data_IF_335955623097
#
_entry.id   IF_335955623097
#
_cell.length_a   1.000
_cell.length_b   1.000
_cell.length_c   1.000
_cell.angle_alpha   90.00
_cell.angle_beta   90.00
_cell.angle_gamma   90.00
#
_symmetry.space_group_name_H-M   'P 1'
#
loop_
_entity.id
_entity.type
_entity.pdbx_description
1 polymer ?
#
# COMPACT_ATOMS: atom_id res chain seq x y z
N UNK A 1 -44.77 33.40 40.38
CA UNK A 1 -43.97 33.61 40.91
C UNK A 1 -42.92 33.69 40.28
N UNK A 2 -42.06 35.01 40.56
CA UNK A 2 -41.28 35.67 39.38
C UNK A 2 -40.04 34.96 39.61
N UNK A 3 -38.68 35.35 38.69
CA UNK A 3 -37.74 36.37 38.23
C UNK A 3 -36.54 35.82 37.72
N UNK A 4 -36.33 36.69 36.45
CA UNK A 4 -35.56 36.61 35.79
C UNK A 4 -34.30 37.20 36.35
N UNK A 5 -32.84 37.32 36.09
CA UNK A 5 -31.56 38.41 36.05
C UNK A 5 -30.40 37.59 35.38
N UNK A 6 -29.97 37.40 34.21
CA UNK A 6 -29.01 38.63 33.38
C UNK A 6 -27.75 38.50 34.22
N UNK A 7 -26.84 38.35 33.05
CA UNK A 7 -25.19 38.58 32.52
C UNK A 7 -24.82 39.64 33.19
N UNK A 8 -23.24 40.13 34.30
CA UNK A 8 -22.45 41.51 33.74
C UNK A 8 -21.09 40.37 34.45
N UNK A 9 -19.84 40.48 34.03
CA UNK A 9 -18.75 40.40 33.11
C UNK A 9 -18.24 41.50 34.67
N UNK A 10 -16.78 41.27 34.99
CA UNK A 10 -15.52 41.90 34.80
C UNK A 10 -15.18 42.79 36.06
N UNK A 11 -14.17 42.32 36.66
CA UNK A 11 -13.14 43.59 37.63
C UNK A 11 -13.28 43.64 38.91
N UNK A 12 -13.05 43.03 40.05
CA UNK A 12 -11.84 43.30 40.72
C UNK A 12 -11.10 42.76 41.56
N UNK A 13 -9.82 43.32 41.54
CA UNK A 13 -8.54 43.04 41.83
C UNK A 13 -8.46 42.53 43.51
N UNK A 14 -7.77 41.27 44.07
CA UNK A 14 -6.38 42.01 44.84
C UNK A 14 -5.60 40.37 45.62
N UNK A 15 -5.01 40.03 45.31
CA UNK A 15 -4.26 39.23 46.27
C UNK A 15 -4.10 37.86 46.37
N UNK A 16 -2.96 37.22 45.95
CA UNK A 16 -2.13 36.30 47.50
C UNK A 16 -0.66 35.79 45.90
N UNK A 17 0.11 35.67 46.44
CA UNK A 17 1.83 35.61 46.00
C UNK A 17 2.02 34.20 45.36
N UNK A 18 3.05 34.49 44.54
CA UNK A 18 3.36 33.19 43.86
C UNK A 18 4.61 32.63 44.09
N UNK A 19 5.09 31.07 44.53
CA UNK A 19 6.29 30.45 44.12
C UNK A 19 5.85 29.19 43.71
N UNK A 20 7.05 28.79 42.67
CA UNK A 20 6.89 27.75 41.96
C UNK A 20 7.36 26.08 42.23
N UNK A 21 6.87 25.41 41.86
CA UNK A 21 7.05 23.88 42.35
C UNK A 21 7.77 23.45 40.71
N UNK A 22 9.39 22.78 40.67
CA UNK A 22 10.20 22.73 39.63
C UNK A 22 9.97 21.22 38.28
N UNK A 23 11.07 21.82 37.74
CA UNK A 23 11.16 20.58 36.72
C UNK A 23 12.08 19.43 36.92
N UNK A 24 11.68 18.70 36.29
CA UNK A 24 12.88 17.18 36.87
C UNK A 24 13.91 17.33 35.97
N UNK A 25 15.21 17.68 36.12
CA UNK A 25 16.43 17.21 35.47
C UNK A 25 17.45 15.87 35.43
N UNK A 26 17.67 15.72 34.70
CA UNK A 26 18.32 14.43 33.83
C UNK A 26 19.34 13.91 34.67
N UNK A 27 19.51 12.28 34.14
CA UNK A 27 20.51 11.93 35.29
C UNK A 27 22.09 12.30 34.38
N UNK A 28 23.23 11.99 35.26
CA UNK A 28 24.42 12.15 34.74
C UNK A 28 24.95 10.74 34.22
N UNK A 29 26.07 10.55 33.14
CA UNK A 29 26.52 9.86 32.15
C UNK A 29 27.98 9.63 33.50
N UNK A 30 28.47 8.32 33.78
CA UNK A 30 29.41 8.07 34.05
C UNK A 30 30.64 7.69 32.90
N UNK A 31 31.80 8.91 33.02
CA UNK A 31 33.33 8.80 32.56
C UNK A 31 33.81 7.76 33.53
N UNK A 32 34.99 7.19 32.96
CA UNK A 32 35.96 6.44 33.71
C UNK A 32 37.06 6.04 32.66
N UNK A 33 37.82 7.24 32.20
CA UNK A 33 39.25 7.11 32.20
C UNK A 33 40.06 6.63 31.19
N UNK A 34 40.03 7.54 29.74
CA UNK A 34 41.66 6.68 29.12
C UNK A 34 42.56 7.38 29.85
N UNK A 35 44.23 6.63 29.58
CA UNK A 35 45.43 6.76 30.13
C UNK A 35 46.11 6.13 28.54
N UNK A 36 46.59 7.47 28.09
CA UNK A 36 47.59 7.59 27.47
C UNK A 36 49.04 6.80 27.93
N UNK A 37 50.02 6.41 27.86
CA UNK A 37 51.31 6.28 27.45
C UNK A 37 51.85 5.45 26.37
N UNK A 38 52.94 6.32 25.62
CA UNK A 38 54.18 5.40 25.12
C UNK A 38 54.63 4.72 25.34
N UNK A 39 55.11 3.89 24.04
CA UNK A 39 56.89 4.16 23.95
C UNK A 39 57.47 2.15 23.99
N UNK A 40 58.00 2.02 22.61
CA UNK A 40 59.34 1.07 22.57
C UNK A 40 59.08 -0.51 22.25
N UNK A 41 59.20 -1.22 21.25
CA UNK A 41 60.10 -2.22 20.84
C UNK A 41 61.45 -2.83 21.62
N UNK A 42 62.10 -3.75 21.08
CA UNK A 42 61.72 -4.93 21.46
C UNK A 42 62.83 -5.86 21.71
N UNK A 43 62.52 -7.34 22.02
CA UNK A 43 63.48 -7.93 22.80
C UNK A 43 63.07 -9.75 22.30
N UNK A 44 63.98 -10.30 21.81
CA UNK A 44 64.41 -11.47 20.79
C UNK A 44 64.44 -12.97 21.05
N UNK A 45 63.68 -13.94 20.45
CA UNK A 45 64.51 -15.21 20.67
C UNK A 45 64.81 -15.77 22.10
N UNK A 46 63.88 -17.08 22.37
CA UNK A 46 64.49 -18.55 22.36
C UNK A 46 63.33 -19.46 21.41
N UNK A 47 64.06 -20.38 21.00
CA UNK A 47 63.58 -21.73 20.25
C UNK A 47 64.32 -23.12 20.99
N UNK A 48 63.40 -23.86 21.63
CA UNK A 48 63.12 -25.25 20.86
C UNK A 48 62.48 -25.72 21.63
N UNK A 49 62.18 -27.63 22.02
CA UNK A 49 61.62 -28.07 20.56
C UNK A 49 60.26 -28.83 20.72
N UNK A 50 59.56 -29.45 19.59
CA UNK A 50 58.83 -30.54 19.15
C UNK A 50 58.28 -30.71 20.14
N UNK A 51 56.69 -31.31 19.82
CA UNK A 51 56.16 -32.34 19.78
C UNK A 51 55.23 -32.49 18.47
N UNK A 52 55.23 -33.47 17.80
CA UNK A 52 54.58 -33.89 16.54
C UNK A 52 53.43 -35.21 16.58
N UNK A 53 52.63 -35.13 18.30
CA UNK A 53 51.65 -35.41 17.78
C UNK A 53 50.03 -34.49 17.86
N UNK A 54 49.90 -33.21 18.22
CA UNK A 54 48.93 -32.78 17.83
C UNK A 54 48.77 -32.36 16.32
N UNK A 55 48.86 -32.68 15.56
CA UNK A 55 48.81 -32.32 13.76
C UNK A 55 47.90 -33.23 13.32
N UNK A 56 47.81 -34.41 13.88
CA UNK A 56 46.51 -35.47 12.92
C UNK A 56 45.43 -35.15 13.43
N UNK A 57 45.15 -34.83 14.85
CA UNK A 57 43.72 -34.39 15.30
C UNK A 57 43.12 -33.30 14.29
N UNK A 58 44.23 -32.46 14.44
CA UNK A 58 43.66 -31.01 13.52
C UNK A 58 43.48 -31.39 11.93
N UNK A 59 43.76 -31.91 11.42
CA UNK A 59 43.92 -32.15 10.25
C UNK A 59 42.25 -33.18 9.78
N UNK A 60 42.47 -34.07 11.04
CA UNK A 60 40.83 -35.10 10.95
C UNK A 60 39.97 -34.19 10.98
N UNK A 61 39.78 -32.88 11.99
CA UNK A 61 38.85 -31.92 12.66
C UNK A 61 38.76 -30.92 11.16
N UNK A 62 39.63 -30.90 9.96
CA UNK A 62 39.10 -29.88 8.92
C UNK A 62 38.41 -30.44 7.92
N UNK A 63 38.81 -32.00 7.97
CA UNK A 63 38.36 -32.80 6.64
C UNK A 63 36.84 -32.97 6.91
N UNK A 64 36.56 -33.57 8.24
CA UNK A 64 34.97 -33.78 8.77
C UNK A 64 34.06 -31.96 8.83
N UNK A 65 34.97 -31.00 9.10
CA UNK A 65 34.43 -29.98 9.11
C UNK A 65 33.91 -29.05 7.30
N UNK A 66 35.05 -29.85 6.52
CA UNK A 66 34.98 -29.54 4.95
C UNK A 66 33.86 -30.45 4.21
N UNK A 67 33.63 -31.94 5.01
CA UNK A 67 32.90 -32.65 4.67
C UNK A 67 31.07 -32.00 4.71
N UNK A 68 31.16 -31.62 6.05
CA UNK A 68 29.69 -30.98 6.63
C UNK A 68 29.75 -29.74 5.82
N UNK A 69 30.28 -28.78 5.35
CA UNK A 69 30.38 -27.51 4.36
C UNK A 69 29.81 -28.30 2.93
N UNK A 70 30.52 -29.00 2.57
CA UNK A 70 30.04 -29.40 1.42
C UNK A 70 28.47 -30.13 0.79
N UNK A 71 28.79 -31.03 2.64
CA UNK A 71 27.25 -31.76 2.82
C UNK A 71 26.10 -30.83 2.47
N UNK A 72 26.35 -29.36 3.04
CA UNK A 72 25.56 -28.30 3.37
C UNK A 72 25.47 -27.64 1.69
N UNK A 73 26.48 -27.11 1.10
CA UNK A 73 26.13 -26.97 -0.26
C UNK A 73 25.41 -28.07 -0.99
N UNK A 74 25.78 -28.95 -0.75
CA UNK A 74 24.75 -30.27 -1.85
C UNK A 74 23.38 -30.12 -1.94
N UNK A 75 22.90 -30.02 0.34
CA UNK A 75 21.68 -29.77 0.77
C UNK A 75 21.18 -27.97 -0.40
N UNK A 76 21.69 -27.30 -0.20
CA UNK A 76 21.27 -25.69 -0.80
C UNK A 76 20.82 -25.48 -2.21
N UNK A 77 21.55 -26.69 -3.40
CA UNK A 77 21.33 -27.20 -4.67
C UNK A 77 19.84 -27.45 -4.87
N UNK A 78 19.18 -27.85 -4.02
CA UNK A 78 17.93 -28.67 -4.11
C UNK A 78 16.99 -27.71 -3.63
N UNK A 79 17.29 -26.78 -2.42
CA UNK A 79 16.23 -25.66 -2.16
C UNK A 79 16.00 -24.35 -3.16
N UNK A 80 17.68 -24.46 -3.64
CA UNK A 80 17.56 -23.07 -5.04
C UNK A 80 16.37 -22.96 -5.79
N UNK A 81 15.84 -24.27 -6.30
CA UNK A 81 14.76 -24.23 -7.22
C UNK A 81 13.97 -23.79 -7.04
N UNK A 82 13.29 -24.54 -5.42
CA UNK A 82 12.03 -23.95 -5.19
C UNK A 82 12.25 -22.60 -4.34
N UNK A 83 12.82 -21.49 -3.53
CA UNK A 83 13.20 -20.53 -3.28
C UNK A 83 13.31 -19.74 -5.15
N UNK A 84 13.41 -20.21 -5.71
CA UNK A 84 13.65 -19.39 -7.09
C UNK A 84 12.30 -19.14 -7.47
N UNK A 85 11.93 -20.57 -7.64
CA UNK A 85 10.30 -20.42 -7.96
C UNK A 85 9.05 -19.58 -7.37
N UNK A 86 9.45 -19.67 -5.46
CA UNK A 86 9.04 -19.00 -4.56
C UNK A 86 9.26 -17.58 -4.98
N UNK A 87 10.54 -17.26 -5.21
CA UNK A 87 11.15 -15.29 -5.22
C UNK A 87 10.41 -15.39 -6.67
N UNK A 88 10.50 -15.45 -7.74
CA UNK A 88 9.56 -15.12 -9.22
C UNK A 88 8.35 -15.75 -8.82
N UNK A 89 7.54 -16.02 -8.35
CA UNK A 89 5.97 -15.81 -7.89
C UNK A 89 5.84 -14.23 -6.98
N UNK A 90 6.74 -13.81 -6.46
CA UNK A 90 6.74 -12.98 -5.40
C UNK A 90 7.69 -10.87 -6.25
N UNK A 91 8.30 -11.67 -7.57
CA UNK A 91 8.55 -10.72 -8.45
C UNK A 91 7.39 -10.00 -8.91
N UNK A 92 6.20 -11.07 -9.96
CA UNK A 92 5.90 -10.25 -10.82
C UNK A 92 4.59 -9.19 -10.22
N UNK A 93 4.57 -8.26 -10.74
CA UNK A 93 3.59 -7.13 -10.26
C UNK A 93 2.14 -7.42 -10.38
N UNK A 94 1.30 -7.05 -9.38
CA UNK A 94 0.05 -6.97 -9.73
C UNK A 94 0.32 -5.57 -10.10
N UNK A 95 -0.90 -5.45 -11.35
CA UNK A 95 -1.45 -4.47 -11.91
C UNK A 95 -2.62 -4.60 -12.52
N UNK A 96 -3.69 -3.42 -12.95
CA UNK A 96 -4.81 -3.43 -13.40
C UNK A 96 -5.24 -2.04 -13.70
N UNK A 97 -6.79 -1.92 -14.18
CA UNK A 97 -7.14 -0.48 -14.14
C UNK A 97 -7.90 -0.11 -13.00
N UNK A 98 -7.61 0.95 -12.29
CA UNK A 98 -7.98 1.72 -10.86
C UNK A 98 -9.35 2.89 -10.91
N UNK A 99 -10.40 3.17 -10.43
CA UNK A 99 -11.04 3.58 -10.28
C UNK A 99 -11.38 4.33 -8.93
N UNK A 100 -11.77 5.72 -9.33
CA UNK A 100 -11.90 6.38 -7.58
C UNK A 100 -13.37 6.79 -7.54
N UNK A 101 -14.10 6.61 -6.81
CA UNK A 101 -15.76 6.96 -6.16
C UNK A 101 -15.68 7.43 -5.13
N UNK A 102 -16.42 8.35 -4.95
CA UNK A 102 -17.09 8.96 -3.88
C UNK A 102 -18.37 8.84 -3.38
N UNK A 103 -18.53 8.98 -1.87
CA UNK A 103 -20.12 8.72 -1.79
C UNK A 103 -21.23 10.16 -0.99
N UNK A 104 -21.68 11.05 -2.04
CA UNK A 104 -22.47 11.93 -0.68
C UNK A 104 -22.90 11.46 0.83
N UNK A 105 -22.61 12.06 1.47
CA UNK A 105 -23.42 11.85 3.51
C UNK A 105 -24.83 11.80 2.98
N UNK A 106 -25.48 10.84 4.08
CA UNK A 106 -26.86 10.51 4.21
C UNK A 106 -28.15 11.85 4.53
N UNK A 107 -28.96 11.51 3.21
CA UNK A 107 -29.56 13.00 2.91
C UNK A 107 -28.95 14.24 1.95
N UNK A 108 -27.80 14.17 1.52
CA UNK A 108 -27.26 14.72 0.37
C UNK A 108 -27.31 14.44 -1.07
N UNK A 109 -27.66 14.53 -1.95
CA UNK A 109 -27.25 14.73 -3.17
C UNK A 109 -25.86 14.77 -3.82
N UNK A 110 -25.46 16.10 -3.48
CA UNK A 110 -24.44 16.41 -4.01
C UNK A 110 -23.76 16.92 -2.44
N UNK A 111 -21.96 16.74 -2.71
CA UNK A 111 -21.45 16.67 -1.78
C UNK A 111 -20.53 18.30 -1.95
N UNK A 112 -20.63 19.36 -1.41
CA UNK A 112 -19.41 20.55 -1.34
C UNK A 112 -18.04 20.81 -0.97
N UNK A 113 -17.82 19.66 -0.32
CA UNK A 113 -16.71 19.76 0.90
C UNK A 113 -16.18 18.15 1.08
N UNK A 114 -15.17 17.84 1.48
CA UNK A 114 -14.26 16.53 1.83
C UNK A 114 -15.39 16.44 3.37
N UNK A 115 -15.66 16.86 3.79
CA UNK A 115 -16.75 17.02 4.99
C UNK A 115 -18.05 15.94 4.81
N UNK A 116 -18.53 16.53 3.01
CA UNK A 116 -19.79 16.09 2.71
C UNK A 116 -19.62 14.79 2.14
N UNK A 117 -18.33 14.13 1.71
CA UNK A 117 -18.24 12.91 1.34
C UNK A 117 -18.69 11.72 2.62
N UNK A 118 -19.50 10.83 2.83
CA UNK A 118 -19.59 9.68 3.04
C UNK A 118 -17.97 8.72 3.53
N UNK A 119 -18.29 8.33 2.33
CA UNK A 119 -16.68 7.57 1.57
C UNK A 119 -16.60 7.75 0.73
N UNK A 120 -14.86 7.57 0.36
CA UNK A 120 -14.49 7.80 -0.46
C UNK A 120 -13.98 6.41 -0.61
N UNK A 121 -13.73 5.88 -2.29
CA UNK A 121 -13.54 4.09 -2.68
C UNK A 121 -12.57 4.36 -3.54
N UNK A 122 -11.60 3.28 -3.50
CA UNK A 122 -10.88 2.96 -5.13
C UNK A 122 -11.46 1.47 -4.94
N UNK A 123 -11.78 1.15 -6.55
CA UNK A 123 -11.81 0.29 -6.80
C UNK A 123 -10.10 -0.12 -7.72
N UNK A 124 -10.54 -1.57 -7.58
CA UNK A 124 -8.98 -2.46 -8.34
C UNK A 124 -9.62 -3.57 -8.83
N UNK A 125 -9.22 -3.12 -10.42
CA UNK A 125 -9.24 -4.19 -11.39
C UNK A 125 -8.21 -5.04 -11.94
N UNK A 126 -7.70 -5.98 -11.34
CA UNK A 126 -6.82 -6.97 -11.34
C UNK A 126 -6.98 -6.89 -13.14
N UNK A 127 -5.88 -7.12 -13.79
CA UNK A 127 -5.39 -7.15 -15.60
C UNK A 127 -4.12 -8.51 -15.61
N UNK A 128 -4.25 -9.36 -16.45
CA UNK A 128 -2.49 -9.84 -16.76
C UNK A 128 -2.14 -8.74 -17.29
N UNK A 129 -1.27 -8.63 -17.80
CA UNK A 129 -0.03 -8.25 -18.49
C UNK A 129 -0.30 -7.71 -20.01
N UNK A 130 -0.74 -6.30 -20.52
CA UNK A 130 -0.78 -6.57 -21.79
C UNK A 130 0.05 -7.35 -22.69
N UNK A 131 0.81 -7.90 -23.01
CA UNK A 131 1.77 -8.49 -23.75
C UNK A 131 1.06 -9.84 -23.46
N UNK A 132 0.80 -10.48 -22.30
CA UNK A 132 -0.15 -11.70 -22.34
C UNK A 132 -0.87 -11.85 -22.70
N UNK A 133 -1.86 -11.24 -23.28
CA UNK A 133 -3.05 -11.48 -24.04
C UNK A 133 -3.11 -10.81 -25.12
N UNK A 134 -2.89 -11.97 -26.07
CA UNK A 134 -3.05 -12.09 -27.77
C UNK A 134 -3.85 -10.86 -28.68
N UNK A 135 -3.23 -10.53 -29.40
CA UNK A 135 -4.71 -8.79 -29.84
C UNK A 135 -5.84 -9.75 -30.07
N UNK A 136 -6.73 -9.68 -29.68
CA UNK A 136 -7.52 -10.52 -30.18
C UNK A 136 -8.38 -9.35 -31.49
N UNK A 137 -7.93 -10.51 -32.72
CA UNK A 137 -7.70 -9.49 -33.81
C UNK A 137 -6.85 -10.17 -34.66
N UNK A 138 -5.82 -11.02 -34.52
CA UNK A 138 -5.25 -11.59 -35.24
C UNK A 138 -5.32 -13.19 -35.35
N UNK A 139 -5.77 -13.84 -36.23
CA UNK A 139 -6.67 -15.21 -36.39
C UNK A 139 -5.48 -16.58 -35.85
N UNK A 140 -6.81 -17.43 -35.23
CA UNK A 140 -6.07 -18.50 -34.05
C UNK A 140 -4.69 -18.61 -34.17
N UNK A 141 -4.14 -19.31 -33.15
CA UNK A 141 -2.65 -19.97 -32.94
C UNK A 141 -2.54 -21.35 -33.58
N UNK A 142 -2.31 -21.34 -34.76
CA UNK A 142 -1.34 -22.63 -34.93
C UNK A 142 -0.86 -23.41 -34.08
N UNK A 143 -0.01 -24.40 -33.76
CA UNK A 143 0.40 -25.00 -32.69
C UNK A 143 1.47 -24.46 -32.23
N UNK A 144 2.25 -24.79 -30.91
CA UNK A 144 3.55 -24.02 -31.02
C UNK A 144 4.87 -24.82 -31.20
N UNK A 145 5.16 -24.18 -32.59
CA UNK A 145 6.85 -24.01 -32.63
C UNK A 145 7.55 -23.50 -32.05
N UNK A 146 8.75 -24.53 -31.06
CA UNK A 146 8.92 -23.74 -30.35
C UNK A 146 10.71 -22.98 -30.40
N UNK A 147 10.41 -22.43 -31.72
CA UNK A 147 11.15 -21.35 -32.01
C UNK A 147 10.39 -20.10 -31.98
N UNK A 148 9.48 -19.46 -31.41
CA UNK A 148 8.88 -18.41 -31.15
C UNK A 148 9.84 -17.39 -30.01
N UNK A 149 10.81 -17.00 -30.89
CA UNK A 149 11.73 -15.66 -30.76
C UNK A 149 11.70 -14.80 -28.84
N UNK A 150 12.37 -14.65 -28.92
CA UNK A 150 12.80 -13.82 -27.54
C UNK A 150 12.76 -12.68 -28.28
N UNK A 151 11.21 -12.05 -27.58
CA UNK A 151 10.46 -10.88 -27.98
C UNK A 151 11.22 -9.88 -26.41
N UNK A 152 12.41 -9.03 -26.31
CA UNK A 152 12.57 -8.57 -25.78
C UNK A 152 11.28 -7.39 -25.07
N UNK A 153 11.06 -8.18 -23.96
CA UNK A 153 10.01 -6.93 -23.75
C UNK A 153 10.95 -5.67 -23.23
N UNK A 154 9.41 -4.42 -23.92
CA UNK A 154 10.23 -3.36 -23.30
C UNK A 154 10.36 -3.27 -21.83
N UNK A 155 10.86 -2.36 -21.18
CA UNK A 155 11.44 -1.97 -19.63
C UNK A 155 10.16 -1.56 -19.25
N UNK A 156 9.33 -2.09 -17.90
CA UNK A 156 8.37 -1.85 -17.39
C UNK A 156 7.06 -2.39 -18.59
N UNK A 157 7.00 -2.74 -19.02
CA UNK A 157 6.43 -3.64 -19.81
C UNK A 157 5.14 -5.01 -19.29
N UNK A 158 5.48 -5.14 -18.00
CA UNK A 158 4.91 -5.77 -16.73
C UNK A 158 4.13 -5.13 -15.47
N UNK A 159 4.18 -3.29 -15.61
CA UNK A 159 3.65 -2.69 -15.20
C UNK A 159 2.11 -2.05 -15.70
N UNK A 160 2.51 -2.35 -16.89
CA UNK A 160 1.39 -2.38 -17.78
C UNK A 160 -0.33 -2.90 -17.93
N UNK A 161 -1.34 -2.86 -17.73
CA UNK A 161 -2.25 -3.92 -18.08
C UNK A 161 -2.76 -4.30 -19.17
N UNK A 162 -3.04 -5.15 -19.36
CA UNK A 162 -4.10 -5.54 -20.45
C UNK A 162 -5.35 -4.44 -20.74
N UNK A 163 -5.57 -4.39 -22.25
CA UNK A 163 -6.67 -3.60 -22.27
C UNK A 163 -8.08 -4.11 -21.71
N UNK A 164 -9.20 -3.30 -21.62
CA UNK A 164 -10.60 -3.59 -20.38
C UNK A 164 -11.16 -4.15 -22.06
N UNK A 165 -12.09 -5.47 -21.24
CA UNK A 165 -12.57 -6.57 -21.82
C UNK A 165 -14.23 -5.55 -21.28
N UNK A 166 -15.23 -6.09 -22.00
CA UNK A 166 -16.51 -5.88 -21.95
C UNK A 166 -17.03 -6.88 -21.57
N UNK A 167 -17.07 -7.18 -20.09
CA UNK A 167 -17.63 -8.93 -19.24
C UNK A 167 -18.28 -8.51 -17.86
N UNK A 168 -19.15 -9.06 -17.77
CA UNK A 168 -20.34 -8.77 -16.86
C UNK A 168 -19.49 -9.54 -15.37
N UNK A 169 -18.37 -10.57 -16.06
CA UNK A 169 -17.79 -10.92 -14.91
C UNK A 169 -16.23 -10.27 -14.66
N UNK A 170 -15.86 -9.52 -13.50
CA UNK A 170 -14.69 -9.11 -13.66
C UNK A 170 -14.44 -9.24 -11.90
N UNK A 171 -12.95 -9.98 -11.85
CA UNK A 171 -12.33 -9.72 -10.26
C UNK A 171 -12.30 -8.77 -10.12
N UNK A 172 -12.71 -7.83 -8.82
CA UNK A 172 -12.61 -6.79 -8.61
C UNK A 172 -12.23 -6.92 -6.71
N UNK A 173 -11.74 -5.69 -6.06
CA UNK A 173 -11.65 -5.13 -4.96
C UNK A 173 -12.09 -3.81 -4.80
N UNK A 174 -12.76 -3.52 -3.70
CA UNK A 174 -13.05 -2.26 -3.50
C UNK A 174 -12.67 -1.95 -1.92
N UNK A 175 -12.13 -0.87 -1.88
CA UNK A 175 -11.18 -0.66 -0.90
C UNK A 175 -11.88 0.72 -0.49
N UNK A 176 -11.88 0.61 0.75
CA UNK A 176 -12.54 2.25 1.67
C UNK A 176 -10.94 2.74 2.31
N UNK A 177 -11.04 4.18 1.44
CA UNK A 177 -10.40 5.03 2.20
C UNK A 177 -11.22 5.82 3.69
N UNK A 178 -10.59 5.94 4.93
CA UNK A 178 -10.89 5.99 6.28
C UNK A 178 -10.65 7.84 6.44
N UNK A 179 -10.11 8.67 5.43
CA UNK A 179 -9.76 9.69 5.93
C UNK A 179 -10.52 10.51 4.75
N UNK A 180 -11.19 9.74 3.72
CA UNK A 180 -11.94 10.26 2.97
C UNK A 180 -11.47 11.27 1.37
N UNK A 181 -9.59 11.25 1.66
CA UNK A 181 -9.18 11.35 0.78
C UNK A 181 -7.55 10.35 0.90
N UNK A 182 -6.64 10.75 -0.78
CA UNK A 182 -5.25 9.81 -0.32
C UNK A 182 -4.42 10.74 0.42
N UNK A 183 -3.56 10.09 1.04
CA UNK A 183 -2.63 10.68 1.49
C UNK A 183 -1.04 11.49 0.97
N UNK A 184 -0.84 12.70 1.03
CA UNK A 184 -0.10 13.92 0.38
C UNK A 184 1.03 13.53 0.73
N UNK A 185 2.40 13.32 -0.38
CA UNK A 185 3.49 13.45 0.19
C UNK A 185 4.21 14.65 0.98
N UNK A 186 3.54 15.94 -0.04
CA UNK A 186 3.67 17.06 0.88
C UNK A 186 3.26 17.54 2.10
N UNK A 187 2.68 16.68 2.79
CA UNK A 187 1.96 17.17 3.93
C UNK A 187 3.06 16.12 5.36
N UNK A 188 4.17 15.63 5.06
CA UNK A 188 4.87 15.38 5.96
C UNK A 188 4.60 16.11 7.33
N UNK A 189 4.45 15.78 8.23
CA UNK A 189 4.35 16.33 9.59
C UNK A 189 5.31 15.72 10.72
N UNK A 190 6.24 16.57 11.20
CA UNK A 190 7.52 16.16 12.10
C UNK A 190 8.34 15.28 11.61
N UNK A 191 8.54 15.13 9.66
CA UNK A 191 9.47 13.85 9.71
C UNK A 191 9.05 12.91 9.07
N UNK A 192 7.69 12.73 9.38
CA UNK A 192 6.97 11.53 9.09
C UNK A 192 5.81 11.31 8.47
N UNK A 193 5.95 10.81 7.20
CA UNK A 193 5.07 10.37 5.65
C UNK A 193 3.78 10.35 6.42
N UNK A 194 2.78 11.22 5.47
CA UNK A 194 0.99 11.47 5.65
C UNK A 194 1.13 9.39 5.39
N UNK A 195 -0.04 8.99 6.06
CA UNK A 195 -0.27 7.64 6.33
C UNK A 195 -1.53 7.78 6.69
N UNK A 196 -2.56 7.19 5.62
CA UNK A 196 -3.98 6.90 5.75
C UNK A 196 -4.20 5.35 6.01
N UNK A 197 -5.33 5.02 6.65
CA UNK A 197 -5.88 3.78 6.68
C UNK A 197 -6.70 3.64 5.43
N UNK A 198 -7.32 2.09 4.85
CA UNK A 198 -7.64 1.87 4.01
C UNK A 198 -8.30 0.36 4.54
N UNK A 199 -9.20 0.17 3.71
CA UNK A 199 -9.91 -1.18 4.44
C UNK A 199 -10.66 -1.79 3.03
N UNK A 200 -10.44 -3.09 2.61
CA UNK A 200 -10.87 -3.86 1.65
C UNK A 200 -12.32 -4.15 2.11
N UNK A 201 -13.40 -3.38 1.84
CA UNK A 201 -14.78 -3.72 1.44
C UNK A 201 -15.70 -4.42 1.47
N UNK A 202 -15.43 -4.81 -0.06
CA UNK A 202 -15.63 -5.99 -1.15
C UNK A 202 -14.77 -6.37 -2.06
N UNK A 203 -14.91 -7.76 -1.89
CA UNK A 203 -13.94 -8.36 -3.08
C UNK A 203 -14.85 -9.54 -3.76
N UNK A 204 -15.07 -9.64 -4.73
CA UNK A 204 -15.97 -10.61 -5.54
C UNK A 204 -15.63 -10.16 -7.31
N UNK A 205 -16.11 -11.20 -7.95
CA UNK A 205 -16.21 -11.44 -9.40
C UNK A 205 -17.74 -10.73 -9.86
N UNK A 206 -18.32 -10.91 -9.36
CA UNK A 206 -19.74 -10.13 -9.50
C UNK A 206 -19.67 -8.46 -9.48
N UNK A 207 -19.91 -8.28 -10.68
CA UNK A 207 -20.53 -6.38 -11.13
C UNK A 207 -21.72 -6.03 -11.06
N UNK A 208 -22.91 -7.17 -10.73
CA UNK A 208 -24.03 -6.17 -10.42
C UNK A 208 -24.16 -6.16 -8.66
N UNK A 209 -23.43 -7.41 -8.29
CA UNK A 209 -23.49 -7.01 -6.46
C UNK A 209 -22.34 -5.51 -5.82
N UNK A 210 -21.24 -5.25 -7.02
CA UNK A 210 -20.92 -4.25 -7.03
C UNK A 210 -21.20 -2.90 -7.55
N UNK A 211 -22.26 -3.15 -8.31
CA UNK A 211 -23.17 -1.83 -8.79
C UNK A 211 -23.97 -1.68 -7.85
N UNK A 212 -24.62 -2.38 -7.09
CA UNK A 212 -25.78 -2.34 -6.30
C UNK A 212 -25.14 -2.37 -5.11
N UNK A 213 -23.99 -2.24 -4.56
CA UNK A 213 -23.34 -1.98 -3.39
C UNK A 213 -22.92 -0.09 -3.85
N UNK A 214 -22.38 0.37 -4.86
CA UNK A 214 -22.01 1.76 -5.37
C UNK A 214 -23.47 2.28 -5.78
N UNK A 215 -24.77 2.03 -5.69
CA UNK A 215 -26.02 2.12 -6.20
C UNK A 215 -26.31 3.57 -5.24
N UNK A 216 -28.11 4.01 -5.03
CA UNK A 216 -28.42 4.71 -4.51
C UNK A 216 -29.33 3.46 -3.27
N UNK A 217 -29.47 4.26 -2.30
CA UNK A 217 -30.14 3.32 -0.73
C UNK A 217 -30.93 4.18 -0.29
N UNK A 218 -32.28 3.56 -0.03
CA UNK A 218 -32.94 3.88 0.55
C UNK A 218 -33.18 2.88 1.97
N UNK A 219 -33.38 3.56 3.25
CA UNK A 219 -33.86 2.74 4.50
C UNK A 219 -34.32 3.23 5.35
N UNK A 220 -35.38 2.44 6.10
CA UNK A 220 -36.09 3.27 7.50
C UNK A 220 -34.89 3.17 8.70
N UNK A 221 -34.62 3.90 9.36
CA UNK A 221 -34.17 4.38 10.84
C UNK A 221 -35.38 4.52 11.77
N UNK A 222 -35.18 3.72 13.21
CA UNK A 222 -35.98 3.58 13.98
C UNK A 222 -36.43 4.73 14.77
N UNK A 223 -34.91 5.84 14.54
CA UNK A 223 -35.06 6.95 15.25
C UNK A 223 -35.01 8.25 14.27
N UNK A 224 -35.02 8.20 13.32
CA UNK A 224 -34.95 9.12 11.93
C UNK A 224 -35.69 9.29 10.83
N UNK A 225 -36.68 7.90 10.84
CA UNK A 225 -37.52 7.34 9.91
C UNK A 225 -36.60 7.29 9.09
N UNK A 226 -37.23 7.77 7.04
CA UNK A 226 -36.20 7.17 6.17
C UNK A 226 -35.30 8.14 5.92
N UNK A 227 -34.44 7.24 5.35
CA UNK A 227 -32.56 8.05 5.19
C UNK A 227 -32.97 7.49 3.63
N UNK A 228 -32.09 8.38 2.95
CA UNK A 228 -31.29 8.28 1.69
C UNK A 228 -30.30 8.78 1.47
N UNK A 229 -29.56 7.45 0.73
CA UNK A 229 -27.90 7.56 0.10
C UNK A 229 -28.26 7.57 -1.56
N UNK A 230 -27.23 8.60 -1.70
CA UNK A 230 -27.16 9.03 -2.94
C UNK A 230 -26.36 7.62 -3.35
N UNK A 231 -25.84 7.74 -4.64
CA UNK A 231 -24.93 6.74 -5.72
C UNK A 231 -23.84 7.39 -5.42
N UNK A 232 -23.16 6.52 -5.69
CA UNK A 232 -21.17 6.94 -5.37
C UNK A 232 -21.31 7.57 -6.77
N UNK A 233 -20.04 7.91 -6.92
CA UNK A 233 -20.16 9.00 -8.25
C UNK A 233 -18.40 8.92 -8.63
N UNK A 234 -18.28 8.07 -9.80
CA UNK A 234 -16.71 8.03 -10.72
C UNK A 234 -16.18 9.85 -10.36
N UNK A 235 -14.76 9.77 -9.79
CA UNK A 235 -13.88 10.85 -10.13
C UNK A 235 -12.47 10.87 -10.76
N UNK A 236 -12.49 9.30 -11.10
CA UNK A 236 -11.04 9.49 -11.74
C UNK A 236 -10.89 7.57 -12.17
N UNK A 237 -10.45 7.48 -12.97
CA UNK A 237 -10.20 6.29 -13.92
C UNK A 237 -8.93 6.38 -14.39
N UNK A 238 -7.83 5.56 -13.99
CA UNK A 238 -6.42 5.04 -14.48
C UNK A 238 -5.97 3.49 -14.68
N UNK A 239 -4.45 3.17 -14.62
CA UNK A 239 -4.44 2.08 -14.36
C UNK A 239 -3.23 1.86 -12.77
N UNK A 240 -3.03 1.13 -12.19
CA UNK A 240 -1.93 0.70 -11.15
C UNK A 240 -1.10 -0.08 -11.26
N UNK A 241 -0.45 0.24 -10.63
CA UNK A 241 0.82 -1.23 -10.62
C UNK A 241 1.28 -1.71 -9.18
N UNK A 242 1.44 -2.88 -8.48
CA UNK A 242 1.78 -3.10 -6.94
C UNK A 242 3.39 -3.62 -7.31
N UNK A 243 4.03 -2.95 -6.77
CA UNK A 243 5.70 -3.74 -7.25
C UNK A 243 6.10 -3.72 -5.96
N UNK A 244 6.82 -4.96 -5.64
CA UNK A 244 7.85 -5.10 -4.60
C UNK A 244 9.66 -4.88 -5.01
N UNK A 245 9.93 -3.92 -3.96
CA UNK A 245 11.11 -3.66 -4.15
C UNK A 245 12.20 -4.97 -3.66
N UNK A 246 13.59 -4.83 -4.04
CA UNK A 246 14.22 -6.12 -4.05
C UNK A 246 15.82 -5.48 -3.53
N UNK A 247 15.54 -4.68 -2.22
CA UNK A 247 16.73 -3.96 -1.93
C UNK A 247 18.02 -4.81 -1.04
N UNK A 248 19.28 -4.36 -1.61
CA UNK A 248 20.22 -5.51 -0.86
C UNK A 248 20.29 -5.91 0.60
N UNK A 249 19.32 -5.43 1.30
CA UNK A 249 19.00 -5.83 2.99
C UNK A 249 17.49 -5.32 3.10
N UNK A 250 17.16 -6.85 4.07
CA UNK A 250 15.69 -7.16 3.88
C UNK A 250 14.66 -6.08 4.54
N UNK A 251 15.61 -5.25 5.33
CA UNK A 251 14.18 -3.92 6.55
C UNK A 251 14.53 -3.06 5.70
N UNK A 252 15.00 -2.74 4.25
CA UNK A 252 14.72 -2.56 3.19
C UNK A 252 13.68 -2.28 2.48
N UNK A 253 12.39 -3.76 2.48
CA UNK A 253 11.75 -3.84 1.67
C UNK A 253 10.58 -3.61 1.81
N UNK A 254 10.08 -3.07 0.77
CA UNK A 254 8.79 -1.93 0.70
C UNK A 254 8.33 -2.65 -0.72
N UNK A 255 6.68 -2.62 -0.65
CA UNK A 255 5.59 -2.68 -1.82
C UNK A 255 5.15 -1.13 -2.25
N UNK A 256 5.15 -0.59 -2.89
CA UNK A 256 5.15 0.46 -3.73
C UNK A 256 3.68 0.02 -4.45
N UNK A 257 2.89 0.71 -4.07
CA UNK A 257 1.46 0.98 -5.28
C UNK A 257 1.39 2.31 -5.68
N UNK A 258 1.62 2.12 -7.33
CA UNK A 258 1.59 3.44 -8.03
C UNK A 258 0.30 3.48 -9.20
N UNK A 259 0.06 4.32 -9.62
CA UNK A 259 -1.08 4.88 -10.18
C UNK A 259 -1.42 5.56 -11.03
N UNK A 260 -1.27 5.92 -12.40
CA UNK A 260 -1.70 7.10 -13.46
C UNK A 260 -2.85 7.37 -13.48
N UNK A 261 -3.34 7.91 -14.20
CA UNK A 261 -4.92 8.25 -14.48
C UNK A 261 -4.84 8.76 -16.17
N UNK A 262 -5.68 8.16 -16.32
CA UNK A 262 -6.20 8.45 -17.56
C UNK A 262 -7.48 9.33 -17.73
N UNK A 263 -8.31 9.23 -17.29
CA UNK A 263 -9.37 10.11 -17.06
C UNK A 263 -9.65 10.84 -15.63
N UNK A 264 -10.02 11.98 -15.23
CA UNK A 264 -9.74 13.10 -16.24
C UNK A 264 -8.30 13.21 -16.15
N UNK A 265 -8.03 14.07 -17.31
CA UNK A 265 -6.46 14.18 -17.51
C UNK A 265 -5.76 15.03 -17.24
N UNK A 266 -4.76 15.22 -16.86
CA UNK A 266 -4.07 16.43 -16.05
C UNK A 266 -4.25 17.79 -16.35
N UNK A 267 -4.25 18.27 -17.12
CA UNK A 267 -4.83 19.36 -17.48
C UNK A 267 -6.13 19.21 -17.08
N UNK A 268 -7.46 18.68 -17.26
CA UNK A 268 -8.74 18.68 -16.56
C UNK A 268 -8.53 18.83 -15.17
N UNK A 269 -7.67 18.64 -14.33
CA UNK A 269 -7.15 18.41 -12.50
C UNK A 269 -6.86 19.39 -12.52
N UNK A 270 -7.90 20.95 -12.48
CA UNK A 270 -7.72 22.16 -11.61
C UNK A 270 -7.01 22.00 -9.76
N UNK A 271 -6.90 22.91 -9.43
CA UNK A 271 -6.67 23.57 -8.03
C UNK A 271 -7.51 22.96 -7.46
N UNK A 272 -9.17 23.46 -7.69
CA UNK A 272 -10.27 23.28 -7.41
C UNK A 272 -11.35 22.57 -7.81
N UNK A 273 -10.81 21.53 -8.57
CA UNK A 273 -11.29 20.58 -8.74
C UNK A 273 -11.59 19.26 -7.44
N UNK A 274 -12.20 18.60 -7.66
CA UNK A 274 -12.97 17.24 -6.28
C UNK A 274 -11.66 16.50 -6.43
N UNK A 275 -10.55 15.69 -7.62
CA UNK A 275 -9.64 14.99 -7.39
C UNK A 275 -8.61 15.89 -6.47
N UNK A 276 -8.38 17.07 -6.46
CA UNK A 276 -7.35 17.77 -5.87
C UNK A 276 -7.61 17.77 -4.12
N UNK A 277 -8.90 17.91 -4.10
CA UNK A 277 -9.83 17.77 -2.54
C UNK A 277 -9.44 16.27 -2.13
N UNK A 278 -9.81 15.77 -2.83
CA UNK A 278 -9.63 13.93 -2.30
C UNK A 278 -8.21 13.62 -2.51
N UNK A 279 -7.19 14.38 -2.75
CA UNK A 279 -6.12 13.95 -2.85
C UNK A 279 -5.30 13.33 -3.72
N UNK A 280 -6.11 13.52 -5.51
CA UNK A 280 -5.86 12.28 -6.01
C UNK A 280 -4.99 13.35 -7.33
N UNK A 281 -3.80 12.56 -7.81
CA UNK A 281 -3.16 13.97 -8.52
C UNK A 281 -3.20 12.99 -9.44
N UNK A 282 -2.78 13.28 -11.03
CA UNK A 282 -2.50 12.56 -12.18
C UNK A 282 -1.99 11.20 -11.97
N UNK A 283 -0.48 11.32 -11.30
CA UNK A 283 0.18 10.57 -11.27
C UNK A 283 0.71 10.15 -9.63
N UNK A 284 0.75 9.49 -8.95
CA UNK A 284 1.24 9.13 -7.99
C UNK A 284 1.38 7.73 -7.07
N UNK A 285 1.87 7.66 -6.15
CA UNK A 285 2.90 6.42 -5.44
C UNK A 285 2.49 6.29 -4.14
N UNK A 286 2.20 5.11 -3.56
CA UNK A 286 2.56 4.82 -2.34
C UNK A 286 2.96 3.82 -1.82
N UNK A 287 4.23 4.03 -0.43
CA UNK A 287 4.66 2.22 0.30
C UNK A 287 2.51 1.45 1.06
N UNK A 288 3.09 0.45 0.33
CA UNK A 288 1.54 -0.16 1.20
C UNK A 288 2.07 -1.32 2.13
N UNK A 289 1.29 -0.88 3.02
CA UNK A 289 1.40 -2.34 4.31
C UNK A 289 -0.03 -2.30 4.90
N UNK A 290 0.41 -3.90 5.14
CA UNK A 290 -1.17 -4.78 5.79
C UNK A 290 -1.10 -4.57 6.98
N UNK A 291 -1.72 -4.45 7.71
CA UNK A 291 -2.00 -4.46 9.34
C UNK A 291 -2.38 -5.83 9.80
N UNK A 292 -1.55 -7.03 10.76
CA UNK A 292 -1.63 -7.95 11.42
C UNK A 292 -3.25 -7.76 12.01
N UNK A 293 -4.07 -9.03 12.12
CA UNK A 293 -5.65 -8.81 12.68
C UNK A 293 -5.49 -9.10 13.97
N UNK A 294 -4.18 -9.94 13.97
CA UNK A 294 -3.77 -10.56 15.41
C UNK A 294 -3.49 -9.46 16.48
N UNK A 295 -2.67 -8.81 15.80
CA UNK A 295 -1.79 -7.32 16.58
C UNK A 295 -3.23 -6.57 16.85
N UNK A 296 -3.04 -6.18 18.34
CA UNK A 296 -3.75 -5.00 18.84
C UNK A 296 -3.60 -4.37 18.07
N UNK A 297 -5.25 -3.00 18.01
CA UNK A 297 -5.46 -1.55 17.25
C UNK A 297 -4.94 -0.54 18.19
N UNK A 298 -3.86 0.28 17.98
CA UNK A 298 -3.29 1.12 18.60
C UNK A 298 -4.41 2.60 18.05
N UNK A 299 -5.61 2.62 16.84
CA UNK A 299 -6.62 3.38 16.89
C UNK A 299 -7.50 3.20 17.60
N UNK A 300 -8.58 4.00 18.23
CA UNK A 300 -9.30 3.92 19.07
C UNK A 300 -10.66 3.62 18.25
N UNK A 301 -10.17 4.25 16.51
CA UNK A 301 -11.47 4.23 16.21
C UNK A 301 -11.41 2.26 14.73
N UNK A 302 -10.08 1.83 15.39
CA UNK A 302 -10.13 0.58 14.07
C UNK A 302 -10.52 -0.31 15.52
N UNK A 303 -10.71 -0.09 16.49
CA UNK A 303 -10.30 -1.06 17.68
C UNK A 303 -12.01 -2.32 17.44
N UNK A 304 -13.17 -1.70 17.14
CA UNK A 304 -13.80 -2.50 17.35
C UNK A 304 -14.33 -3.42 16.01
N UNK A 305 -13.20 -2.63 14.68
CA UNK A 305 -13.78 -3.50 13.68
C UNK A 305 -12.86 -4.82 13.33
N UNK A 306 -13.60 -5.54 12.83
CA UNK A 306 -13.41 -6.90 12.36
C UNK A 306 -12.47 -6.97 11.39
N UNK A 307 -11.70 -7.94 11.57
CA UNK A 307 -9.91 -7.54 10.56
C UNK A 307 -10.35 -8.78 9.58
N UNK A 308 -9.43 -8.84 8.95
CA UNK A 308 -9.65 -10.23 7.59
C UNK A 308 -9.14 -11.26 8.62
N UNK A 309 -9.94 -12.40 7.54
CA UNK A 309 -9.59 -13.63 8.42
C UNK A 309 -8.62 -14.13 7.26
N UNK A 310 -7.70 -14.16 7.09
CA UNK A 310 -6.67 -14.93 6.46
C UNK A 310 -6.18 -16.38 7.13
N UNK A 311 -5.91 -17.18 5.67
CA UNK A 311 -5.35 -18.66 5.90
C UNK A 311 -4.33 -18.60 6.83
N UNK A 312 -3.88 -19.41 7.75
CA UNK A 312 -3.30 -20.07 8.42
C UNK A 312 -1.43 -20.09 7.88
N UNK A 313 -1.73 -20.01 6.60
CA UNK A 313 -0.40 -19.88 6.02
C UNK A 313 0.04 -18.40 5.97
N UNK A 314 -0.57 -17.45 5.41
CA UNK A 314 -0.55 -16.71 5.52
C UNK A 314 0.10 -15.97 6.55
N UNK A 315 -0.49 -16.27 7.63
CA UNK A 315 -0.56 -15.58 9.12
C UNK A 315 0.45 -16.35 9.74
N UNK A 316 1.14 -17.39 9.04
CA UNK A 316 2.48 -17.76 9.33
C UNK A 316 3.52 -17.40 8.36
N UNK A 317 3.31 -17.18 7.41
CA UNK A 317 4.60 -16.85 5.98
C UNK A 317 4.85 -15.33 6.13
N UNK A 318 3.60 -14.63 6.27
CA UNK A 318 4.19 -13.38 5.67
C UNK A 318 3.66 -12.24 7.22
N UNK A 319 3.02 -12.38 8.27
CA UNK A 319 2.78 -12.20 9.47
C UNK A 319 3.71 -12.71 10.45
N UNK A 320 4.26 -13.89 10.65
CA UNK A 320 4.74 -14.33 11.69
C UNK A 320 4.77 -15.00 12.72
N UNK A 321 2.75 -15.38 12.94
CA UNK A 321 2.11 -16.27 13.68
C UNK A 321 2.96 -17.37 14.40
N UNK A 322 2.90 -17.39 15.79
CA UNK A 322 4.07 -18.23 16.06
C UNK A 322 5.40 -17.90 16.58
N UNK A 323 5.92 -16.45 16.32
CA UNK A 323 7.08 -15.92 16.71
C UNK A 323 8.16 -15.71 16.05
N UNK A 324 7.92 -16.51 14.96
CA UNK A 324 9.01 -16.58 13.60
C UNK A 324 9.33 -15.06 12.92
N UNK A 325 8.35 -14.22 12.82
CA UNK A 325 8.92 -12.59 12.80
C UNK A 325 8.85 -11.75 13.97
N UNK A 326 9.06 -10.85 14.30
CA UNK A 326 8.86 -9.82 15.65
C UNK A 326 8.89 -10.05 16.54
N UNK A 327 8.70 -9.51 17.63
CA UNK A 327 8.68 -9.58 18.74
C UNK A 327 7.75 -10.88 19.43
N UNK A 328 6.81 -10.17 19.30
CA UNK A 328 5.35 -11.07 19.68
C UNK A 328 4.87 -12.31 19.35
N UNK A 329 4.17 -12.81 19.85
CA UNK A 329 3.34 -13.93 19.20
C UNK A 329 2.48 -14.28 18.13
N UNK A 330 1.98 -13.23 18.05
CA UNK A 330 0.88 -12.93 17.04
C UNK A 330 2.02 -12.31 15.57
N UNK A 331 3.48 -12.30 15.62
CA UNK A 331 4.13 -11.62 14.85
C UNK A 331 4.39 -10.53 14.66
N UNK A 332 4.77 -10.02 13.53
CA UNK A 332 5.20 -8.60 12.69
C UNK A 332 3.47 -8.12 13.27
N UNK A 333 3.06 -6.52 13.55
CA UNK A 333 2.48 -5.61 13.49
C UNK A 333 1.76 -5.43 12.38
N UNK A 334 2.77 -4.60 11.30
CA UNK A 334 2.20 -4.85 9.76
C UNK A 334 3.65 -5.31 8.92
N UNK A 335 3.03 -5.84 7.73
CA UNK A 335 3.61 -6.34 7.31
C UNK A 335 3.98 -5.48 5.62
N UNK A 336 4.56 -5.92 4.34
CA UNK A 336 4.83 -5.27 3.50
C UNK A 336 3.72 -6.20 2.41
N UNK A 337 2.84 -5.54 1.27
CA UNK A 337 2.09 -6.28 0.63
C UNK A 337 2.68 -6.98 -0.62
N UNK A 338 3.79 -7.63 0.04
CA UNK A 338 4.37 -8.67 -1.02
C UNK A 338 3.24 -9.40 -2.02
N UNK A 339 2.37 -10.17 -1.35
CA UNK A 339 1.33 -11.33 -1.31
C UNK A 339 -0.07 -10.31 -2.11
N UNK A 340 0.18 -10.27 -3.41
CA UNK A 340 -1.38 -9.64 -3.94
C UNK A 340 -2.47 -10.12 -3.01
N UNK A 341 -2.28 -11.51 -3.05
CA UNK A 341 -3.79 -12.15 -2.31
C UNK A 341 -3.70 -11.71 -0.80
N UNK A 342 -2.76 -10.87 -0.24
CA UNK A 342 -3.46 -10.54 0.84
C UNK A 342 -4.31 -9.33 1.12
N UNK A 343 -4.87 -8.84 0.18
CA UNK A 343 -6.15 -7.70 -0.54
C UNK A 343 -7.37 -8.31 -1.30
N UNK A 344 -7.07 -9.77 -1.48
CA UNK A 344 -8.65 -10.38 -1.65
C UNK A 344 -8.81 -10.74 -0.67
N UNK A 345 -9.39 -10.27 0.76
CA UNK A 345 -9.81 -10.42 1.98
C UNK A 345 -10.22 -9.42 2.26
N UNK A 346 -11.70 -9.59 2.53
CA UNK A 346 -12.52 -8.39 3.01
C UNK A 346 -11.90 -8.29 4.34
N UNK A 347 -12.27 -6.99 5.19
CA UNK A 347 -11.90 -6.35 6.08
C UNK A 347 -10.32 -6.45 6.90
N UNK A 348 -9.51 -6.30 5.43
CA UNK A 348 -7.92 -6.33 5.43
C UNK A 348 -7.31 -4.96 5.49
N UNK A 349 -6.95 -4.53 6.88
CA UNK A 349 -6.83 -3.41 6.78
C UNK A 349 -5.56 -2.96 6.34
N UNK A 350 -4.98 -1.47 5.84
CA UNK A 350 -4.11 -1.29 4.57
C UNK A 350 -3.95 0.11 5.65
N UNK A 351 -2.55 0.44 5.41
CA UNK A 351 -1.52 1.78 5.58
C UNK A 351 -1.14 2.10 3.98
N UNK A 352 -1.90 3.69 3.62
CA UNK A 352 -1.30 3.86 2.58
C UNK A 352 -0.22 4.59 3.15
N UNK A 353 0.94 4.91 3.18
CA UNK A 353 2.10 5.72 3.83
C UNK A 353 2.37 6.54 1.75
N UNK A 354 2.34 7.67 1.84
CA UNK A 354 2.74 8.60 1.13
C UNK A 354 4.03 8.67 0.29
N UNK A 355 4.07 8.06 -0.68
CA UNK A 355 5.48 8.34 -1.58
C UNK A 355 6.44 9.06 -1.92
N UNK A 356 6.04 9.66 -2.96
CA UNK A 356 5.97 10.65 -4.17
C UNK A 356 4.76 10.80 -5.41
N UNK A 357 4.39 11.88 -5.38
CA UNK A 357 3.80 11.80 -6.55
C UNK A 357 4.08 12.53 -8.02
N UNK A 358 3.36 12.82 -9.22
CA UNK A 358 3.36 13.08 -10.33
C UNK A 358 4.69 12.24 -10.79
N UNK A 359 4.36 12.26 -12.34
CA UNK A 359 4.87 11.43 -13.44
C UNK A 359 6.43 10.86 -12.88
N UNK A 360 7.50 11.70 -12.49
CA UNK A 360 8.97 11.23 -12.12
C UNK A 360 9.16 10.66 -10.91
N UNK A 361 8.17 10.69 -9.76
CA UNK A 361 8.12 10.46 -8.70
C UNK A 361 7.54 8.86 -8.54
N UNK A 362 6.49 8.81 -9.78
CA UNK A 362 5.88 7.23 -10.06
C UNK A 362 7.17 6.15 -10.59
N UNK A 363 7.80 6.94 -11.52
CA UNK A 363 8.73 6.63 -12.05
C UNK A 363 9.65 6.19 -11.27
N UNK A 364 10.48 6.77 -10.59
CA UNK A 364 11.45 6.11 -9.16
C UNK A 364 10.75 5.18 -8.37
N UNK A 365 9.71 5.40 -7.77
CA UNK A 365 8.52 4.44 -6.54
C UNK A 365 8.81 3.50 -7.36
N UNK A 366 8.13 2.63 -8.69
CA UNK A 366 8.14 1.56 -9.66
C UNK A 366 9.28 1.29 -9.94
N UNK A 367 10.27 2.12 -10.67
CA UNK A 367 11.34 1.55 -11.08
C UNK A 367 11.69 0.63 -11.95
N UNK A 368 12.73 -0.08 -12.67
CA UNK A 368 12.87 -0.76 -14.10
C UNK A 368 11.73 -0.02 -14.95
N UNK A 369 11.51 1.03 -15.45
CA UNK A 369 10.88 1.95 -16.24
C UNK A 369 9.51 1.30 -16.26
N UNK A 370 9.09 1.04 -15.22
CA UNK A 370 7.69 0.58 -14.56
C UNK A 370 6.49 1.61 -14.78
N UNK A 371 7.27 2.93 -14.27
CA UNK A 371 5.98 3.80 -14.02
C UNK A 371 6.26 4.97 -15.11
N UNK A 372 7.20 5.06 -16.21
CA UNK A 372 7.02 5.58 -17.57
C UNK A 372 6.24 4.38 -18.80
N UNK A 373 6.30 3.34 -18.40
CA UNK A 373 5.66 2.31 -19.42
C UNK A 373 4.11 2.51 -19.13
N UNK A 374 3.67 3.01 -17.68
CA UNK A 374 2.17 2.98 -17.07
C UNK A 374 2.03 4.40 -17.56
N UNK A 375 2.55 5.60 -17.40
CA UNK A 375 2.26 6.73 -18.02
C UNK A 375 2.09 6.74 -19.70
N UNK A 376 2.97 6.10 -20.05
CA UNK A 376 2.91 6.25 -21.56
C UNK A 376 1.44 5.78 -22.05
N UNK A 377 1.13 4.68 -21.37
CA UNK A 377 -0.21 3.84 -21.70
C UNK A 377 -1.64 4.13 -21.10
N UNK A 378 -1.09 5.23 -20.17
CA UNK A 378 -2.52 5.74 -19.62
C UNK A 378 -2.69 7.14 -20.67
N UNK A 379 -1.38 7.68 -20.86
CA UNK A 379 -1.55 9.10 -21.91
C UNK A 379 -2.38 8.44 -23.31
N UNK A 380 -2.01 7.44 -23.69
CA UNK A 380 -2.65 6.44 -24.74
C UNK A 380 -4.08 6.46 -24.77
N UNK A 381 -4.38 5.85 -23.39
CA UNK A 381 -5.95 5.55 -23.13
C UNK A 381 -6.66 7.23 -22.68
N UNK A 382 -6.35 7.99 -22.17
CA UNK A 382 -6.97 9.60 -22.49
C UNK A 382 -7.42 9.95 -23.48
N UNK A 383 -6.95 9.23 -24.56
CA UNK A 383 -7.51 9.80 -26.27
C UNK A 383 -9.07 8.89 -26.07
N UNK A 384 -8.99 7.73 -25.44
CA UNK A 384 -11.02 7.31 -25.59
C UNK A 384 -11.62 8.00 -24.92
N UNK A 385 -12.96 7.97 -25.03
CA UNK A 385 -14.16 8.40 -25.14
C UNK A 385 -14.40 8.08 -23.46
N UNK A 386 -14.98 8.85 -22.64
CA UNK A 386 -15.97 8.65 -21.41
C UNK A 386 -16.29 7.59 -20.87
N UNK A 387 -17.54 7.61 -22.19
CA UNK A 387 -18.40 6.48 -22.28
C UNK A 387 -17.81 5.31 -22.21
N UNK A 388 -16.44 4.99 -22.89
CA UNK A 388 -16.15 3.57 -22.89
C UNK A 388 -15.97 3.30 -21.28
N UNK A 389 -15.14 3.86 -20.52
CA UNK A 389 -14.75 4.04 -19.47
C UNK A 389 -16.15 3.04 -18.19
N UNK A 390 -17.12 3.69 -18.62
CA UNK A 390 -18.25 3.35 -17.78
C UNK A 390 -18.68 1.52 -18.66
N UNK A 391 -18.92 1.65 -19.28
CA UNK A 391 -19.03 0.63 -20.58
C UNK A 391 -18.11 -0.39 -20.00
N UNK A 392 -17.03 -0.04 -19.69
CA UNK A 392 -15.81 -1.01 -19.06
C UNK A 392 -16.41 -1.70 -17.45
N UNK A 393 -16.67 -0.84 -16.91
CA UNK A 393 -17.02 -1.47 -15.44
C UNK A 393 -18.36 -2.03 -15.49
N UNK A 394 -19.41 -2.34 -16.43
CA UNK A 394 -20.86 -2.24 -16.70
C UNK A 394 -21.72 -1.28 -16.04
N UNK A 395 -21.22 -0.25 -15.31
CA UNK A 395 -22.00 0.75 -14.49
C UNK A 395 -22.70 1.35 -15.85
N UNK A 396 -23.95 1.89 -15.86
CA UNK A 396 -24.82 3.15 -16.19
C UNK A 396 -24.47 4.42 -16.27
N UNK A 397 -24.07 5.36 -16.89
CA UNK A 397 -23.78 6.96 -16.76
C UNK A 397 -25.31 7.26 -15.95
N UNK A 398 -26.04 7.30 -15.96
CA UNK A 398 -27.11 7.60 -15.76
C UNK A 398 -28.02 7.33 -14.55
N UNK A 399 -27.14 6.04 -13.62
CA UNK A 399 -27.58 5.59 -12.26
C UNK A 399 -26.00 6.26 -12.01
N UNK A 400 -24.83 6.39 -12.37
CA UNK A 400 -23.71 6.75 -11.71
C UNK A 400 -23.43 8.16 -12.46
N UNK A 401 -23.50 9.22 -12.23
CA UNK A 401 -23.25 10.59 -12.85
C UNK A 401 -21.29 10.77 -13.16
N UNK A 402 -21.03 10.98 -13.75
CA UNK A 402 -19.30 11.38 -14.27
C UNK A 402 -19.37 12.77 -14.01
N UNK A 403 -20.09 13.70 -14.03
CA UNK A 403 -20.39 15.14 -13.54
C UNK A 403 -19.76 15.31 -12.22
N UNK A 404 -18.46 16.51 -12.42
CA UNK A 404 -17.77 16.82 -10.86
C UNK A 404 -19.48 17.62 -10.42
N UNK A 405 -18.83 17.35 -8.93
CA UNK A 405 -19.35 18.75 -8.12
C UNK A 405 -19.68 19.95 -8.62
N UNK A 406 -21.03 20.71 -7.99
CA UNK A 406 -21.27 21.69 -8.13
C UNK A 406 -20.96 22.62 -7.04
N UNK A 407 -19.91 23.67 -6.86
CA UNK A 407 -20.04 24.82 -6.37
C UNK A 407 -18.87 24.67 -5.88
N UNK A 408 -18.71 26.34 -5.20
CA UNK A 408 -17.02 26.95 -4.47
C UNK A 408 -16.40 26.02 -3.75
N UNK A 409 -15.56 24.53 -3.76
CA UNK A 409 -15.18 24.22 -2.33
C UNK A 409 -14.20 25.68 -1.82
N UNK A 410 -14.81 26.00 -0.47
CA UNK A 410 -13.84 26.93 0.47
C UNK A 410 -12.96 26.71 1.12
#
# INVERSE_FOLDING_TARGET
>A
MPTTRRQAAAQAEQGYDDKPAQAGSKRPSSLRQQKDSATTEPLAKKAKPASKAKKSEWNAKLTSRSRRLTRAFEGSKHKGAADDAWHRARTNPQRGHIYFFYRPKVQLEEASSVDDVKNFHMLLVPRPPGFAVGNEGASKPEEPDNESEMKMLESGANAVPAQPVHTTKKFYRLITLGKKQLPNPGHATGGRKETFWATVTAVGEDLESLEKGLGEKTYETKTRGTRHEAPSRLVGRGAYAIVNNNPRVPSGRETHFGYHLSHPTAQEIGSESVQADLGIHPANSFVLQVKNPLAPSTNPAMRNQKGAEYPDEIMRDVFGKGGSKGRESYGLRFATCERAELLDHEGAQLLFIAARDGEEGLAESLGDGRGEALTEAEQKESQEAVDSVFSELGLDLKEFPAAPLRGEWI
#
